data_IF_701465861630
#
_entry.id   IF_701465861630
#
_cell.length_a   1.000
_cell.length_b   1.000
_cell.length_c   1.000
_cell.angle_alpha   90.00
_cell.angle_beta   90.00
_cell.angle_gamma   90.00
#
_symmetry.space_group_name_H-M   'P 1'
#
loop_
_entity.id
_entity.type
_entity.pdbx_description
1 polymer ?
#
# COMPACT_ATOMS: atom_id res chain seq x y z
N UNK A 1 -2.20 -4.88 -16.03
CA UNK A 1 -2.62 -5.88 -15.69
C UNK A 1 -1.80 -6.04 -14.38
N UNK A 2 -1.92 -5.58 -13.27
CA UNK A 2 -1.09 -6.14 -12.16
C UNK A 2 -1.56 -6.42 -10.96
N UNK A 3 -1.66 -7.17 -10.09
CA UNK A 3 -1.99 -7.69 -8.55
C UNK A 3 -0.94 -8.38 -7.38
N UNK A 4 -1.17 -8.13 -6.45
CA UNK A 4 -0.52 -8.88 -5.03
C UNK A 4 -0.84 -10.62 -5.41
N UNK A 5 -0.06 -10.84 -5.14
CA UNK A 5 -0.66 -12.42 -4.94
C UNK A 5 0.08 -13.15 -3.58
N UNK A 6 1.06 -12.88 -2.94
CA UNK A 6 1.81 -13.19 -2.00
C UNK A 6 2.55 -11.78 -0.88
N UNK A 7 2.65 -12.33 0.05
CA UNK A 7 3.56 -11.48 0.75
C UNK A 7 4.54 -12.25 2.03
N UNK A 8 5.62 -12.36 1.65
CA UNK A 8 6.24 -13.21 2.80
C UNK A 8 7.05 -12.35 3.66
N UNK A 9 7.32 -12.46 4.91
CA UNK A 9 8.34 -11.81 5.74
C UNK A 9 8.81 -12.81 6.87
N UNK A 10 10.18 -12.60 7.31
CA UNK A 10 10.54 -12.88 8.17
C UNK A 10 12.09 -12.20 9.00
N UNK A 11 12.33 -12.02 10.34
CA UNK A 11 13.12 -11.47 11.53
C UNK A 11 12.74 -10.07 11.19
N UNK A 12 11.61 -9.33 10.37
CA UNK A 12 10.37 -8.18 11.09
C UNK A 12 9.96 -7.51 11.96
N UNK A 13 9.93 -6.81 12.82
CA UNK A 13 9.40 -5.91 13.75
C UNK A 13 8.99 -7.41 14.96
N UNK A 14 7.41 -7.91 14.74
CA UNK A 14 7.06 -8.87 15.66
C UNK A 14 7.02 -10.40 14.48
N UNK A 15 7.30 -10.65 13.17
CA UNK A 15 7.47 -11.93 12.18
C UNK A 15 8.94 -12.33 12.53
N UNK A 16 9.09 -13.33 13.00
CA UNK A 16 9.85 -14.34 12.75
C UNK A 16 9.94 -15.50 11.86
N UNK A 17 10.72 -16.14 12.18
CA UNK A 17 10.42 -17.46 11.00
C UNK A 17 9.02 -18.73 11.67
N UNK A 18 8.16 -19.06 10.99
CA UNK A 18 7.18 -19.90 11.62
C UNK A 18 7.84 -21.37 12.13
N UNK A 19 6.85 -21.95 12.92
CA UNK A 19 7.30 -23.86 13.33
C UNK A 19 8.19 -24.17 12.92
N UNK A 20 8.09 -23.96 11.32
CA UNK A 20 8.84 -25.20 10.38
C UNK A 20 9.87 -24.20 10.13
N UNK A 21 10.53 -23.18 10.64
CA UNK A 21 11.93 -22.17 9.58
C UNK A 21 11.23 -21.29 8.76
N UNK A 22 10.15 -21.24 8.41
CA UNK A 22 9.74 -20.54 7.20
C UNK A 22 9.63 -18.94 7.81
N UNK A 23 9.28 -18.27 6.47
CA UNK A 23 8.88 -17.09 6.55
C UNK A 23 7.29 -16.97 6.77
N UNK A 24 6.61 -16.34 7.32
CA UNK A 24 5.29 -15.69 7.57
C UNK A 24 4.67 -15.16 6.31
N UNK A 25 3.64 -15.93 5.86
CA UNK A 25 2.81 -15.59 4.39
C UNK A 25 1.52 -15.22 4.47
N UNK A 26 1.56 -13.96 3.54
CA UNK A 26 0.00 -13.46 3.59
C UNK A 26 -0.19 -13.47 2.42
N UNK A 27 -1.40 -14.32 1.80
CA UNK A 27 -1.89 -14.83 0.56
C UNK A 27 -3.46 -14.37 -0.27
N UNK A 28 -3.05 -13.74 -1.37
CA UNK A 28 -4.35 -13.94 -2.44
C UNK A 28 -4.83 -14.46 -3.27
N UNK A 29 -4.18 -15.77 -2.85
CA UNK A 29 -4.32 -16.69 -3.65
C UNK A 29 -6.02 -17.79 -3.25
N UNK A 30 -6.99 -17.66 -4.25
CA UNK A 30 -8.14 -18.13 -3.05
C UNK A 30 -8.28 -19.48 -2.96
N UNK A 31 -8.57 -19.64 -2.11
CA UNK A 31 -8.99 -21.16 -1.54
C UNK A 31 -9.72 -22.29 -2.00
N UNK A 32 -10.53 -22.84 -1.35
CA UNK A 32 -11.51 -23.90 -2.55
C UNK A 32 -13.13 -23.33 -1.20
N UNK A 33 -13.17 -22.42 -1.73
CA UNK A 33 -14.26 -21.71 -1.36
C UNK A 33 -14.88 -21.37 -3.00
N UNK A 34 -16.26 -21.78 -2.80
CA UNK A 34 -17.12 -21.70 -4.17
C UNK A 34 -18.03 -20.55 -4.40
N UNK A 35 -18.59 -19.94 -3.18
CA UNK A 35 -19.36 -18.82 -3.63
C UNK A 35 -18.48 -17.40 -3.19
N UNK A 36 -19.22 -16.38 -4.17
CA UNK A 36 -18.91 -15.36 -4.40
C UNK A 36 -17.63 -14.98 -5.53
N UNK A 37 -17.98 -16.14 -6.59
CA UNK A 37 -16.44 -15.68 -8.05
C UNK A 37 -16.58 -14.66 -8.18
N UNK A 38 -17.63 -13.77 -7.82
CA UNK A 38 -17.27 -12.18 -8.44
C UNK A 38 -16.32 -11.54 -7.89
N UNK A 39 -15.81 -11.49 -6.28
CA UNK A 39 -14.60 -11.53 -5.75
C UNK A 39 -13.27 -11.56 -6.32
N UNK A 40 -13.42 -12.40 -7.41
CA UNK A 40 -12.04 -12.92 -8.20
C UNK A 40 -11.84 -12.12 -9.07
N UNK A 41 -10.48 -12.15 -9.90
CA UNK A 41 -9.91 -11.73 -10.50
C UNK A 41 -10.03 -12.86 -10.82
N UNK A 42 -10.23 -13.51 -12.16
CA UNK A 42 -9.88 -14.70 -12.74
C UNK A 42 -9.09 -14.54 -14.17
N UNK A 43 -8.22 -14.81 -14.65
CA UNK A 43 -8.10 -15.14 -16.08
C UNK A 43 -7.48 -16.67 -16.72
N UNK A 44 -6.86 -17.28 -17.68
CA UNK A 44 -6.64 -18.37 -17.87
C UNK A 44 -5.98 -19.23 -16.96
N UNK A 45 -5.19 -18.30 -15.85
CA UNK A 45 -4.35 -18.62 -15.94
C UNK A 45 -4.08 -19.29 -14.21
N UNK A 46 -4.57 -17.56 -13.90
CA UNK A 46 -4.70 -16.85 -12.50
C UNK A 46 -6.22 -16.87 -11.74
N UNK A 47 -6.28 -16.92 -10.47
CA UNK A 47 -7.45 -16.57 -9.32
C UNK A 47 -6.50 -15.68 -8.65
N UNK A 48 -7.07 -14.53 -8.57
CA UNK A 48 -6.69 -13.97 -7.64
C UNK A 48 -8.05 -12.89 -6.59
N UNK A 49 -8.10 -13.21 -5.03
CA UNK A 49 -8.75 -12.22 -4.52
C UNK A 49 -8.56 -11.05 -4.54
N UNK A 50 -9.60 -10.07 -4.91
CA UNK A 50 -9.42 -8.60 -4.96
C UNK A 50 -9.64 -8.20 -3.59
N UNK A 51 -10.31 -8.56 -2.69
CA UNK A 51 -10.59 -8.23 -1.05
C UNK A 51 -9.57 -9.17 0.08
N UNK A 52 -9.78 -8.76 1.04
CA UNK A 52 -9.08 -9.55 2.21
C UNK A 52 -9.01 -8.53 3.47
N UNK A 53 -10.08 -9.30 4.62
CA UNK A 53 -9.37 -8.31 5.64
C UNK A 53 -9.26 -9.22 6.79
N UNK A 54 -8.10 -8.65 7.00
CA UNK A 54 -6.96 -8.78 8.85
C UNK A 54 -7.97 -8.69 9.81
N UNK A 55 -7.59 -9.79 10.73
CA UNK A 55 -8.16 -9.51 12.43
C UNK A 55 -7.15 -10.07 13.28
N UNK A 56 -7.34 -9.24 14.49
CA UNK A 56 -6.43 -9.52 15.52
C UNK A 56 -6.80 -9.02 16.60
N UNK A 57 -6.29 -9.14 18.10
CA UNK A 57 -6.02 -8.20 19.29
C UNK A 57 -5.13 -7.36 18.99
N UNK A 58 -5.39 -6.13 19.83
CA UNK A 58 -4.33 -4.93 19.57
C UNK A 58 -3.12 -5.83 19.96
N UNK A 59 -2.39 -5.07 19.47
CA UNK A 59 -0.59 -5.62 19.52
C UNK A 59 -0.10 -7.08 19.38
N UNK A 60 -1.42 -8.08 18.12
CA UNK A 60 -1.14 -8.90 17.75
C UNK A 60 0.16 -9.23 16.39
N UNK A 61 -0.21 -7.69 15.88
CA UNK A 61 0.70 -7.50 14.54
C UNK A 61 -0.04 -7.48 13.42
N UNK A 62 -0.94 -6.85 13.35
CA UNK A 62 -1.48 -6.47 12.30
C UNK A 62 -1.07 -5.40 11.70
N UNK A 63 -0.61 -4.48 12.01
CA UNK A 63 0.09 -3.15 11.88
C UNK A 63 1.29 -3.37 11.66
N UNK A 64 2.09 -4.11 12.05
CA UNK A 64 3.10 -5.06 11.90
C UNK A 64 3.40 -5.40 10.44
N UNK A 65 2.32 -6.29 9.92
CA UNK A 65 2.42 -6.68 8.33
C UNK A 65 2.44 -5.81 7.68
N UNK A 66 1.48 -4.96 7.65
CA UNK A 66 1.14 -3.57 6.67
C UNK A 66 2.44 -2.97 7.16
N UNK A 67 3.09 -2.53 7.82
CA UNK A 67 4.90 -1.77 8.06
C UNK A 67 5.35 -2.64 7.52
N UNK A 68 5.87 -3.92 7.38
CA UNK A 68 6.91 -4.55 6.46
C UNK A 68 6.43 -4.89 5.34
N UNK A 69 5.42 -4.98 4.60
CA UNK A 69 4.84 -4.36 3.51
C UNK A 69 5.34 -3.10 2.83
N UNK A 70 5.08 -1.55 3.85
CA UNK A 70 6.03 -0.61 3.83
C UNK A 70 7.19 -0.46 3.43
N UNK A 71 7.84 -1.25 4.50
CA UNK A 71 9.47 -1.46 4.62
C UNK A 71 9.79 -2.10 3.08
N UNK A 72 9.45 -3.06 2.61
CA UNK A 72 9.79 -3.69 1.38
C UNK A 72 9.67 -3.00 0.38
N UNK A 73 8.55 -2.05 0.40
CA UNK A 73 8.34 -1.13 -1.24
C UNK A 73 9.19 0.14 -0.61
N UNK A 74 9.19 0.48 0.46
CA UNK A 74 10.40 1.88 0.84
C UNK A 74 12.07 1.46 0.18
N UNK A 75 12.03 0.18 1.03
CA UNK A 75 13.83 -0.30 0.62
C UNK A 75 13.86 -0.75 -0.99
N UNK A 76 12.97 -0.97 -1.51
CA UNK A 76 12.84 -0.97 -2.90
C UNK A 76 13.54 0.04 -3.58
N UNK A 77 12.60 1.15 -3.54
CA UNK A 77 12.53 2.20 -4.19
C UNK A 77 13.39 3.03 -3.85
N UNK A 78 14.10 3.31 -2.78
CA UNK A 78 15.16 4.36 -1.77
C UNK A 78 16.33 3.48 -1.44
N UNK A 79 16.82 2.50 -1.82
CA UNK A 79 18.02 1.61 -1.21
C UNK A 79 18.76 2.40 -0.56
N UNK A 80 19.47 3.52 -1.21
CA UNK A 80 20.52 4.49 -0.43
C UNK A 80 20.80 4.93 0.95
N UNK A 81 18.66 5.27 1.54
CA UNK A 81 18.79 5.16 3.35
C UNK A 81 18.13 4.57 3.54
N UNK A 82 18.34 3.41 4.70
CA UNK A 82 17.35 2.70 5.29
C UNK A 82 17.04 3.14 6.59
N UNK A 83 16.22 3.70 7.08
CA UNK A 83 15.73 3.92 8.51
C UNK A 83 15.65 3.24 9.21
N UNK A 84 15.65 2.02 9.13
CA UNK A 84 14.82 0.71 9.25
C UNK A 84 15.89 -0.58 10.49
N UNK A 85 17.17 0.41 10.55
CA UNK A 85 18.26 -0.42 11.50
C UNK A 85 17.78 -1.03 13.09
N UNK A 86 17.36 -0.70 13.29
CA UNK A 86 15.92 -1.10 14.80
C UNK A 86 14.56 -2.14 14.66
N UNK A 87 14.63 -2.04 13.03
CA UNK A 87 13.36 -2.76 12.96
C UNK A 87 13.17 -4.72 12.96
N UNK A 88 14.51 -5.16 12.99
CA UNK A 88 14.51 -6.73 13.03
C UNK A 88 13.84 -6.60 14.15
N UNK A 89 13.45 -8.20 14.13
CA UNK A 89 12.26 -8.61 15.26
C UNK A 89 13.18 -9.27 16.25
N UNK A 90 13.00 -8.35 17.64
CA UNK A 90 13.01 -8.51 18.72
C UNK A 90 13.13 -9.72 20.01
N UNK A 91 12.53 -10.58 19.66
CA UNK A 91 12.56 -12.06 20.19
C UNK A 91 13.17 -12.01 20.44
N UNK A 92 14.57 -12.34 19.88
CA UNK A 92 15.86 -12.78 19.93
C UNK A 92 16.77 -12.03 19.85
N UNK A 93 18.17 -11.85 20.76
CA UNK A 93 18.99 -10.17 20.57
C UNK A 93 20.11 -11.30 19.41
N UNK A 94 20.25 -11.97 19.21
CA UNK A 94 20.88 -12.45 17.67
C UNK A 94 20.28 -12.06 16.42
N UNK A 95 18.57 -12.09 16.50
CA UNK A 95 18.26 -11.45 15.29
C UNK A 95 18.85 -10.34 14.41
N UNK A 96 19.37 -9.16 15.69
CA UNK A 96 19.91 -7.90 15.01
C UNK A 96 20.93 -8.32 13.60
N UNK A 97 21.70 -9.42 13.82
CA UNK A 97 22.81 -9.98 12.73
C UNK A 97 22.31 -10.60 12.15
N UNK A 98 21.17 -11.21 12.16
CA UNK A 98 20.80 -12.04 10.66
C UNK A 98 19.72 -11.24 9.79
N UNK A 99 20.22 -12.06 8.29
CA UNK A 99 18.94 -11.29 7.80
C UNK A 99 17.22 -11.62 8.10
N UNK A 100 17.02 -9.99 7.78
CA UNK A 100 15.10 -9.86 7.34
C UNK A 100 15.14 -10.34 5.59
N UNK A 101 14.16 -10.55 6.09
CA UNK A 101 13.48 -11.93 4.55
C UNK A 101 12.31 -11.12 3.90
N UNK A 102 12.23 -10.52 2.90
CA UNK A 102 11.30 -10.00 2.30
C UNK A 102 10.79 -10.23 0.99
N UNK A 103 9.77 -10.71 0.70
CA UNK A 103 9.10 -11.39 -0.51
C UNK A 103 7.82 -11.04 -1.49
N UNK A 104 7.75 -10.26 -2.40
CA UNK A 104 6.25 -10.08 -3.08
C UNK A 104 6.55 -11.55 -4.15
N UNK A 105 5.38 -11.53 -3.97
CA UNK A 105 4.72 -12.70 -5.83
C UNK A 105 3.87 -11.82 -6.44
N UNK A 106 4.24 -11.49 -7.06
CA UNK A 106 3.37 -10.08 -8.35
C UNK A 106 2.32 -10.67 -9.63
N UNK A 107 1.42 -10.42 -9.70
CA UNK A 107 0.84 -10.80 -11.23
C UNK A 107 1.27 -9.47 -11.96
N UNK A 108 1.45 -9.77 -13.34
CA UNK A 108 1.75 -8.50 -13.88
C UNK A 108 1.54 -9.16 -15.37
N UNK A 109 0.53 -8.13 -16.33
CA UNK A 109 0.68 -9.00 -17.73
C UNK A 109 0.29 -10.28 -17.92
N UNK A 110 -0.26 -10.88 -17.25
CA UNK A 110 -0.32 -12.15 -17.54
C UNK A 110 0.61 -13.52 -16.89
N UNK A 111 1.49 -12.75 -16.25
CA UNK A 111 3.22 -13.71 -15.36
C UNK A 111 2.77 -13.06 -14.08
N UNK A 112 3.00 -14.20 -13.29
CA UNK A 112 3.59 -14.45 -12.26
C UNK A 112 5.06 -14.31 -11.66
N UNK A 113 5.61 -13.22 -10.89
CA UNK A 113 6.70 -12.65 -11.11
C UNK A 113 7.17 -12.68 -9.13
N UNK A 114 8.31 -13.44 -8.68
CA UNK A 114 8.72 -13.29 -7.22
C UNK A 114 9.60 -12.55 -7.04
N UNK A 115 9.74 -11.43 -6.35
CA UNK A 115 10.75 -10.46 -6.22
C UNK A 115 10.47 -10.83 -4.47
N UNK A 116 11.90 -10.73 -4.37
CA UNK A 116 12.61 -10.40 -2.75
C UNK A 116 13.79 -10.29 -2.06
N UNK A 117 14.58 -10.39 -1.60
CA UNK A 117 15.78 -9.57 -1.11
C UNK A 117 16.00 -10.20 0.54
N UNK A 118 17.00 -10.81 0.98
CA UNK A 118 17.40 -10.43 2.52
C UNK A 118 18.74 -9.69 2.58
N UNK A 119 18.23 -8.81 3.90
CA UNK A 119 18.61 -7.22 4.53
C UNK A 119 19.67 -7.64 5.79
N UNK A 120 20.46 -7.40 6.43
CA UNK A 120 20.70 -7.31 7.90
C UNK A 120 20.38 -5.87 8.10
N UNK A 121 19.11 -5.51 8.80
CA UNK A 121 18.99 -4.17 8.99
C UNK A 121 19.66 -3.36 9.76
N UNK A 122 20.51 -3.75 10.95
CA UNK A 122 21.04 -3.25 11.95
C UNK A 122 22.78 -2.64 10.84
N UNK A 123 22.96 -3.25 9.70
CA UNK A 123 24.23 -3.21 8.40
C UNK A 123 24.23 -2.51 8.09
N UNK A 124 22.34 -2.40 7.58
CA UNK A 124 21.79 -1.56 5.66
C UNK A 124 22.84 -2.47 4.86
N UNK A 125 23.06 -4.07 5.16
CA UNK A 125 23.61 -4.93 4.16
C UNK A 125 22.76 -5.89 3.41
N UNK A 126 22.74 -5.80 2.16
CA UNK A 126 22.22 -6.65 1.45
C UNK A 126 22.75 -8.24 1.25
N UNK A 127 21.89 -9.53 1.72
CA UNK A 127 22.82 -10.33 1.44
C UNK A 127 22.48 -11.27 0.17
N UNK A 128 21.45 -11.19 -0.05
CA UNK A 128 20.54 -11.47 -1.18
C UNK A 128 19.67 -10.92 -2.12
N UNK A 129 19.00 -10.97 -3.40
CA UNK A 129 18.25 -10.19 -4.17
C UNK A 129 18.08 -11.14 -5.23
N UNK A 130 16.38 -11.16 -5.48
CA UNK A 130 16.10 -12.27 -6.67
C UNK A 130 15.11 -11.74 -7.39
N UNK A 131 14.83 -11.93 -9.03
CA UNK A 131 13.76 -11.62 -9.56
C UNK A 131 13.53 -13.17 -10.48
N UNK A 132 12.65 -13.92 -9.94
CA UNK A 132 11.85 -15.21 -10.55
C UNK A 132 10.27 -15.11 -11.39
N UNK A 133 10.47 -15.44 -12.70
CA UNK A 133 8.95 -16.02 -13.30
C UNK A 133 8.51 -17.06 -12.54
N UNK A 134 7.39 -17.28 -12.34
CA UNK A 134 6.72 -18.41 -12.09
C UNK A 134 5.77 -18.86 -13.35
N UNK A 135 6.19 -20.32 -13.50
CA UNK A 135 5.28 -20.75 -14.81
C UNK A 135 4.02 -21.66 -13.90
N UNK A 136 3.11 -21.72 -15.02
CA UNK A 136 1.79 -21.73 -14.46
C UNK A 136 1.94 -24.19 -14.14
N UNK A 137 3.06 -24.17 -14.86
CA UNK A 137 3.44 -25.88 -14.46
C UNK A 137 4.40 -25.75 -12.79
N UNK A 138 4.30 -24.30 -12.24
CA UNK A 138 5.61 -24.37 -10.94
C UNK A 138 6.61 -24.64 -10.95
N UNK A 139 7.15 -24.89 -12.25
CA UNK A 139 8.58 -24.29 -12.72
C UNK A 139 8.61 -22.88 -12.50
N UNK A 140 10.21 -22.87 -12.13
CA UNK A 140 10.43 -20.92 -11.93
C UNK A 140 11.89 -21.10 -13.30
N UNK A 141 12.17 -19.53 -13.68
CA UNK A 141 12.75 -18.97 -14.27
C UNK A 141 13.29 -18.01 -13.57
N UNK A 142 14.76 -18.06 -13.41
CA UNK A 142 15.39 -16.87 -12.57
C UNK A 142 15.15 -15.75 -13.68
N UNK A 143 15.47 -15.41 -13.33
CA UNK A 143 15.64 -13.55 -14.02
C UNK A 143 17.04 -13.17 -13.49
N UNK A 144 17.09 -12.45 -12.54
CA UNK A 144 18.68 -12.52 -11.92
C UNK A 144 18.47 -13.28 -10.66
N UNK A 145 19.75 -13.67 -9.94
CA UNK A 145 19.91 -13.83 -8.54
C UNK A 145 21.10 -12.71 -8.13
N UNK A 146 21.16 -12.22 -6.74
CA UNK A 146 22.45 -11.96 -6.17
C UNK A 146 22.74 -12.54 -4.68
N UNK A 147 23.95 -12.29 -4.70
CA UNK A 147 24.32 -13.47 -3.48
C UNK A 147 25.55 -12.53 -3.26
N UNK A 148 25.72 -11.60 -2.07
CA UNK A 148 26.62 -10.56 -1.14
C UNK A 148 26.75 -9.51 -2.33
N UNK A 149 28.07 -9.23 -3.15
CA UNK A 149 28.37 -8.66 -4.15
C UNK A 149 28.30 -8.74 -5.66
N UNK A 150 27.25 -10.15 -5.83
CA UNK A 150 27.62 -10.86 -7.24
C UNK A 150 26.25 -11.26 -7.44
N UNK A 151 25.85 -10.68 -8.79
CA UNK A 151 24.61 -10.44 -9.28
C UNK A 151 25.09 -11.38 -10.70
N UNK A 152 24.19 -12.38 -10.48
CA UNK A 152 23.86 -13.17 -11.94
C UNK A 152 22.67 -13.14 -12.73
N UNK A 153 23.13 -12.20 -14.05
CA UNK A 153 21.61 -12.62 -14.65
C UNK A 153 21.43 -13.33 -15.89
N UNK A 154 20.33 -13.96 -16.11
CA UNK A 154 19.76 -15.06 -16.73
C UNK A 154 20.17 -15.05 -18.41
N UNK A 155 21.04 -16.28 -18.90
CA UNK A 155 21.10 -16.19 -20.23
C UNK A 155 19.89 -16.43 -21.18
N UNK A 156 18.58 -16.84 -20.38
CA UNK A 156 17.54 -17.27 -20.89
C UNK A 156 16.95 -15.42 -21.16
N UNK A 157 17.51 -14.57 -20.81
CA UNK A 157 16.98 -13.02 -21.25
C UNK A 157 17.46 -12.68 -22.94
N UNK A 158 18.03 -13.76 -23.35
CA UNK A 158 18.26 -13.46 -24.75
C UNK A 158 18.28 -11.93 -25.49
N UNK A 159 19.59 -11.35 -24.51
CA UNK A 159 19.92 -10.00 -24.00
C UNK A 159 21.55 -10.19 -25.11
N UNK A 160 21.42 -8.82 -26.01
CA UNK A 160 23.06 -8.60 -26.73
C UNK A 160 23.96 -8.21 -26.00
N UNK A 161 25.22 -9.05 -26.66
CA UNK A 161 26.45 -8.68 -25.44
C UNK A 161 26.41 -7.05 -24.94
N UNK A 162 26.32 -6.22 -26.10
CA UNK A 162 26.36 -4.69 -25.99
C UNK A 162 25.43 -4.82 -24.48
N UNK A 163 23.83 -5.32 -24.24
CA UNK A 163 23.37 -5.19 -22.86
C UNK A 163 23.58 -5.85 -21.98
N UNK A 164 24.32 -7.48 -22.76
CA UNK A 164 24.94 -7.54 -20.74
C UNK A 164 25.91 -7.12 -20.42
N UNK A 165 26.83 -6.85 -21.05
CA UNK A 165 28.10 -5.95 -20.77
C UNK A 165 28.04 -4.56 -19.74
N UNK A 166 26.68 -3.81 -20.19
CA UNK A 166 26.35 -2.86 -19.24
C UNK A 166 25.58 -3.62 -17.99
N UNK A 167 24.54 -4.15 -17.77
CA UNK A 167 24.38 -5.24 -16.50
C UNK A 167 25.21 -5.37 -15.92
N UNK A 168 26.51 -6.27 -16.15
CA UNK A 168 27.69 -6.47 -15.20
C UNK A 168 27.94 -5.26 -15.07
N UNK A 169 28.70 -4.29 -15.88
CA UNK A 169 29.24 -3.03 -15.00
C UNK A 169 28.69 -2.06 -14.35
N UNK A 170 27.35 -2.54 -14.19
CA UNK A 170 26.61 -1.83 -13.17
C UNK A 170 26.15 -2.92 -12.05
N UNK A 171 26.72 -3.90 -12.31
CA UNK A 171 26.33 -5.22 -10.64
C UNK A 171 27.72 -5.21 -10.66
N UNK A 172 28.94 -4.99 -11.20
CA UNK A 172 30.13 -4.76 -10.33
C UNK A 172 30.34 -3.25 -9.83
N UNK A 173 29.67 -2.35 -9.85
CA UNK A 173 29.47 -1.28 -9.10
C UNK A 173 28.10 -1.35 -8.08
N UNK A 174 27.83 -2.26 -7.88
CA UNK A 174 26.51 -2.55 -6.55
C UNK A 174 27.33 -2.46 -5.43
N UNK A 175 27.20 -1.40 -4.93
CA UNK A 175 27.15 -1.75 -3.08
C UNK A 175 26.49 -2.34 -2.24
N UNK A 176 27.05 -2.51 -1.02
CA UNK A 176 26.31 -3.89 -0.60
C UNK A 176 24.98 -3.72 0.70
N UNK A 177 24.98 -1.78 0.37
CA UNK A 177 23.99 -1.01 1.02
C UNK A 177 22.61 -1.12 -0.22
N UNK A 178 22.69 -1.28 -1.41
CA UNK A 178 21.84 -0.89 -2.85
C UNK A 178 21.33 -2.32 -3.25
N UNK A 179 19.74 -2.02 -3.61
CA UNK A 179 19.17 -3.42 -4.52
C UNK A 179 19.43 -3.13 -5.71
N UNK A 180 19.73 -4.07 -6.85
CA UNK A 180 20.55 -4.42 -8.25
C UNK A 180 19.39 -3.20 -8.81
N UNK A 181 17.75 -4.15 -8.68
CA UNK A 181 16.55 -3.41 -9.25
C UNK A 181 16.38 -2.18 -8.84
N UNK A 182 16.83 -1.93 -7.60
CA UNK A 182 16.69 0.09 -7.71
C UNK A 182 18.22 0.83 -8.79
N UNK A 183 19.28 0.24 -8.73
CA UNK A 183 20.12 0.99 -9.41
C UNK A 183 19.66 0.97 -10.97
N UNK A 184 19.22 -0.05 -11.61
CA UNK A 184 18.66 -0.58 -12.64
C UNK A 184 17.57 0.66 -12.97
N UNK A 185 17.01 1.51 -12.08
CA UNK A 185 15.78 2.21 -12.18
C UNK A 185 16.01 3.38 -11.96
N UNK A 186 17.08 3.97 -11.12
CA UNK A 186 17.16 4.71 -10.54
C UNK A 186 17.80 5.91 -11.66
N UNK A 187 17.23 6.62 -12.19
CA UNK A 187 17.39 8.16 -13.41
C UNK A 187 17.75 7.36 -14.79
N UNK A 188 17.27 6.21 -15.08
CA UNK A 188 17.92 5.53 -16.05
C UNK A 188 16.67 5.16 -16.90
N UNK A 189 15.48 5.89 -17.25
CA UNK A 189 14.74 5.76 -18.18
C UNK A 189 15.07 5.70 -19.88
N UNK A 190 16.27 5.95 -20.21
CA UNK A 190 16.82 6.07 -21.62
C UNK A 190 17.47 4.39 -21.46
N UNK A 191 17.95 3.86 -20.54
CA UNK A 191 17.72 2.46 -20.76
C UNK A 191 16.70 1.69 -21.44
N UNK A 192 15.74 2.05 -20.22
CA UNK A 192 14.79 0.61 -21.32
C UNK A 192 14.08 1.24 -22.98
N UNK A 193 14.32 2.59 -23.14
CA UNK A 193 13.98 3.27 -24.32
C UNK A 193 14.71 2.30 -25.31
N UNK A 194 15.76 2.14 -25.03
CA UNK A 194 16.92 1.67 -25.72
C UNK A 194 17.00 0.00 -26.05
N UNK A 195 16.51 -0.47 -24.94
CA UNK A 195 16.94 -1.96 -24.73
C UNK A 195 15.04 -2.65 -23.85
N UNK A 196 14.15 -2.48 -24.97
CA UNK A 196 12.85 -3.06 -24.30
C UNK A 196 12.96 -4.52 -24.01
N UNK A 197 13.68 -5.20 -24.34
CA UNK A 197 13.90 -6.70 -23.83
C UNK A 197 14.13 -7.01 -22.11
N UNK A 198 14.62 -5.83 -21.56
CA UNK A 198 14.24 -5.94 -20.45
C UNK A 198 13.25 -4.69 -19.37
N UNK A 199 12.44 -4.31 -20.09
CA UNK A 199 11.67 -3.65 -19.42
C UNK A 199 10.96 -4.05 -18.24
N UNK A 200 11.18 -5.51 -17.96
CA UNK A 200 10.48 -6.63 -16.85
C UNK A 200 10.60 -5.58 -15.85
N UNK A 201 12.65 -5.09 -15.30
CA UNK A 201 12.77 -5.05 -14.34
C UNK A 201 12.17 -3.17 -13.78
N UNK A 202 11.81 -2.70 -15.10
CA UNK A 202 10.66 -1.37 -14.73
C UNK A 202 9.40 -1.48 -14.04
N UNK A 203 9.00 -2.82 -14.87
CA UNK A 203 7.26 -3.10 -14.98
C UNK A 203 7.28 -3.42 -13.23
N UNK A 204 8.14 -3.97 -12.70
CA UNK A 204 8.18 -4.65 -11.73
C UNK A 204 8.47 -3.88 -10.61
N UNK A 205 9.32 -2.57 -10.65
CA UNK A 205 10.20 -1.60 -9.64
C UNK A 205 8.57 -0.38 -10.09
N UNK A 206 8.19 -0.20 -10.90
CA UNK A 206 6.79 0.68 -10.89
C UNK A 206 5.82 0.40 -10.03
N UNK A 207 5.62 -0.47 -10.43
CA UNK A 207 4.38 -1.71 -9.79
C UNK A 207 4.56 -1.35 -8.14
N UNK A 208 5.57 -1.54 -7.67
CA UNK A 208 6.16 -1.26 -6.15
C UNK A 208 5.73 -0.06 -6.11
N UNK A 209 6.55 0.66 -6.68
CA UNK A 209 6.45 2.25 -6.48
C UNK A 209 5.09 2.90 -6.60
N UNK A 210 4.64 2.80 -7.51
CA UNK A 210 3.19 3.44 -7.90
C UNK A 210 1.67 2.91 -7.71
N UNK A 211 1.60 1.72 -7.84
CA UNK A 211 0.62 0.49 -7.82
C UNK A 211 0.35 -0.09 -6.43
N UNK A 212 1.31 -0.03 -5.70
CA UNK A 212 0.61 -0.43 -4.35
C UNK A 212 0.73 0.42 -2.96
N UNK A 213 -0.49 1.15 -2.94
CA UNK A 213 -0.60 2.16 -2.09
C UNK A 213 -1.17 1.87 -0.77
N UNK A 214 -0.46 2.32 0.05
CA UNK A 214 -0.48 1.98 1.80
C UNK A 214 -0.83 2.94 2.20
N UNK A 215 -1.64 3.03 3.40
CA UNK A 215 -2.50 4.02 3.94
C UNK A 215 -2.50 3.77 5.36
N UNK A 216 -1.66 4.28 6.56
CA UNK A 216 -1.73 4.41 7.74
C UNK A 216 -2.73 5.01 8.15
N UNK A 217 -3.31 5.08 9.90
CA UNK A 217 -4.51 5.51 10.03
C UNK A 217 -3.79 7.28 10.59
N UNK A 218 -2.81 7.42 10.79
CA UNK A 218 -2.26 8.60 10.59
C UNK A 218 -1.72 9.84 9.50
N UNK A 219 -1.70 8.63 8.54
CA UNK A 219 -1.21 9.38 6.88
C UNK A 219 -2.67 9.63 6.02
N UNK A 220 -2.58 10.90 6.19
CA UNK A 220 -3.47 11.67 5.32
C UNK A 220 -3.24 11.50 4.16
N UNK A 221 -4.22 11.47 2.78
CA UNK A 221 -4.00 11.32 1.31
C UNK A 221 -2.91 13.20 1.28
N UNK A 222 -1.62 13.23 0.76
CA UNK A 222 -1.33 14.23 0.58
C UNK A 222 -1.32 15.04 -0.69
N UNK A 223 -2.54 14.46 -1.81
CA UNK A 223 -2.73 15.27 -2.97
C UNK A 223 -4.13 14.94 -3.07
N UNK A 224 -4.92 14.71 -3.16
CA UNK A 224 -6.40 14.68 -3.13
C UNK A 224 -6.12 14.60 -4.94
N UNK A 225 -5.71 13.96 -5.53
CA UNK A 225 -5.22 14.14 -6.71
C UNK A 225 -6.85 13.33 -7.62
N UNK A 226 -7.42 12.82 -7.29
CA UNK A 226 -8.99 12.92 -7.96
C UNK A 226 -9.87 13.90 -7.71
N UNK A 227 -9.82 15.00 -6.81
CA UNK A 227 -10.37 16.09 -6.77
C UNK A 227 -9.92 17.61 -8.26
N UNK A 228 -9.25 16.65 -9.05
CA UNK A 228 -8.74 17.88 -10.54
C UNK A 228 -9.68 18.22 -11.02
N UNK A 229 -10.74 17.78 -11.12
CA UNK A 229 -12.07 18.54 -11.95
C UNK A 229 -13.06 18.70 -11.42
N UNK A 230 -13.87 19.30 -12.19
CA UNK A 230 -15.49 19.13 -11.92
C UNK A 230 -16.35 18.04 -11.72
N UNK A 231 -16.01 16.92 -12.65
CA UNK A 231 -16.90 15.46 -12.57
C UNK A 231 -16.21 14.86 -11.55
N UNK A 232 -14.93 14.91 -11.30
CA UNK A 232 -14.37 14.05 -9.75
C UNK A 232 -14.65 14.69 -8.34
N UNK A 233 -15.24 16.04 -8.48
CA UNK A 233 -16.23 16.96 -7.52
C UNK A 233 -17.07 16.20 -7.32
N UNK A 234 -17.94 15.95 -8.34
CA UNK A 234 -19.44 15.76 -8.41
C UNK A 234 -19.45 14.16 -8.27
N UNK A 235 -18.45 13.43 -8.09
CA UNK A 235 -18.40 11.73 -7.92
C UNK A 235 -17.79 12.19 -6.26
N UNK A 236 -17.07 12.94 -5.91
CA UNK A 236 -16.80 12.81 -3.94
C UNK A 236 -17.45 13.41 -3.60
N UNK A 237 -18.43 14.35 -4.36
CA UNK A 237 -19.88 14.96 -3.80
C UNK A 237 -20.84 13.74 -3.21
N UNK A 238 -21.00 13.10 -4.78
CA UNK A 238 -22.20 12.16 -4.44
C UNK A 238 -21.68 10.92 -3.34
N UNK A 239 -20.76 10.76 -3.50
CA UNK A 239 -20.32 9.28 -2.31
C UNK A 239 -20.28 10.36 -0.87
N UNK A 240 -20.20 11.34 -0.85
CA UNK A 240 -20.34 11.98 0.81
C UNK A 240 -21.30 12.54 1.46
N UNK A 241 -22.68 12.48 -0.49
CA UNK A 241 -24.03 12.42 0.22
C UNK A 241 -24.37 10.74 0.48
N UNK A 242 -23.94 9.94 -0.33
CA UNK A 242 -24.47 8.41 -0.02
C UNK A 242 -23.75 7.99 1.56
N UNK A 243 -22.53 8.61 2.25
CA UNK A 243 -22.28 7.88 3.14
C UNK A 243 -22.52 9.04 4.40
N UNK A 244 -24.04 9.78 4.06
CA UNK A 244 -24.50 10.57 5.18
C UNK A 244 -23.82 11.64 5.95
N UNK A 245 -22.59 11.80 5.59
CA UNK A 245 -21.87 12.85 5.89
C UNK A 245 -22.71 13.79 6.50
N UNK A 246 -23.69 14.52 5.93
CA UNK A 246 -24.67 16.00 6.14
C UNK A 246 -23.52 16.73 4.93
N UNK A 247 -22.65 16.87 4.04
CA UNK A 247 -22.36 17.70 2.98
C UNK A 247 -23.24 17.26 2.03
N UNK A 248 -23.24 18.64 1.25
CA UNK A 248 -24.46 18.58 0.49
C UNK A 248 -23.77 19.19 -1.08
N UNK A 249 -22.63 19.40 -0.51
CA UNK A 249 -21.58 20.40 -1.88
C UNK A 249 -20.26 19.86 -1.25
N UNK A 250 -19.50 20.06 -2.26
CA UNK A 250 -17.93 20.40 -1.99
C UNK A 250 -17.74 21.06 -3.68
N UNK A 251 -16.67 22.40 -2.54
CA UNK A 251 -15.99 23.54 -4.23
C UNK A 251 -14.64 24.15 -3.66
N UNK A 252 -14.23 24.20 -4.82
CA UNK A 252 -13.05 24.67 -4.10
C UNK A 252 -13.34 27.06 -4.17
N UNK A 253 -12.23 27.20 -3.08
CA UNK A 253 -12.51 28.96 -3.63
C UNK A 253 -10.93 28.98 -3.46
N UNK A 254 -10.71 30.41 -4.31
CA UNK A 254 -9.83 31.12 -4.40
C UNK A 254 -9.12 31.63 -3.35
N UNK A 255 -7.90 31.74 -2.31
CA UNK A 255 -7.40 32.22 -1.78
C UNK A 255 -6.44 32.82 -1.75
N UNK A 256 -5.06 34.00 -1.38
CA UNK A 256 -4.43 34.11 -1.34
C UNK A 256 -3.14 32.97 -1.15
N UNK A 257 -2.16 33.27 -2.16
CA UNK A 257 -1.18 31.91 -1.15
C UNK A 257 -0.43 32.36 -0.52
N UNK A 258 -0.80 33.80 0.55
CA UNK A 258 0.06 33.66 2.18
C UNK A 258 -0.85 32.89 3.15
N UNK A 259 -1.84 31.95 2.86
CA UNK A 259 -2.96 31.53 3.49
C UNK A 259 -2.34 30.38 3.63
N UNK A 260 -1.37 29.28 2.70
CA UNK A 260 -1.08 28.26 2.58
C UNK A 260 0.08 28.49 4.30
N UNK A 261 0.75 29.47 4.46
CA UNK A 261 2.02 30.04 5.01
C UNK A 261 1.77 29.99 5.80
N UNK A 262 0.27 30.55 6.95
CA UNK A 262 -0.51 30.18 8.04
C UNK A 262 -0.10 29.28 9.14
N UNK A 263 0.74 29.50 10.03
CA UNK A 263 1.38 28.79 10.88
C UNK A 263 2.67 27.74 10.72
N UNK A 264 3.23 28.16 9.55
CA UNK A 264 4.43 27.06 8.88
C UNK A 264 5.63 27.94 9.69
N UNK A 265 6.54 27.84 9.83
CA UNK A 265 7.84 28.24 10.27
C UNK A 265 8.67 28.98 9.30
N UNK A 266 9.55 30.28 9.68
CA UNK A 266 10.14 31.06 8.24
C UNK A 266 10.52 30.17 7.22
N UNK A 267 11.45 29.16 7.98
CA UNK A 267 12.17 28.54 7.08
C UNK A 267 11.38 27.42 6.35
N UNK A 268 10.31 26.54 6.80
CA UNK A 268 9.42 25.93 5.86
C UNK A 268 8.95 27.02 4.65
N UNK A 269 8.29 28.05 4.78
CA UNK A 269 7.83 29.51 4.07
C UNK A 269 8.91 29.66 2.92
N UNK A 270 10.53 29.51 3.32
CA UNK A 270 11.70 30.34 2.29
C UNK A 270 11.69 28.61 1.18
N UNK A 271 12.03 27.17 2.43
CA UNK A 271 11.98 26.59 1.60
C UNK A 271 10.23 25.86 0.27
N UNK A 272 9.52 26.24 0.75
CA UNK A 272 8.25 26.31 -0.37
C UNK A 272 8.06 27.48 -1.53
N UNK A 273 8.35 28.14 -1.06
CA UNK A 273 8.50 29.26 -2.00
C UNK A 273 9.43 28.83 -2.66
N UNK A 274 10.86 28.75 -2.48
CA UNK A 274 11.88 28.36 -3.18
C UNK A 274 11.82 27.35 -3.98
N UNK A 275 10.85 26.19 -3.70
CA UNK A 275 10.38 25.22 -4.75
C UNK A 275 9.48 25.60 -5.61
N UNK A 276 8.52 26.68 -5.54
CA UNK A 276 7.69 27.00 -6.49
C UNK A 276 7.94 28.24 -7.33
N UNK A 277 9.56 28.47 -7.13
CA UNK A 277 10.20 29.45 -8.31
C UNK A 277 10.70 28.79 -8.79
N UNK A 278 11.64 27.78 -8.59
CA UNK A 278 11.86 26.38 -9.28
C UNK A 278 10.84 25.51 -10.27
N UNK A 279 9.66 25.25 -10.06
CA UNK A 279 9.07 24.80 -10.80
C UNK A 279 8.52 25.76 -12.07
N UNK A 280 8.41 27.48 -11.50
CA UNK A 280 7.99 28.69 -12.18
C UNK A 280 8.96 28.59 -13.72
N UNK A 281 10.53 28.38 -12.96
CA UNK A 281 11.64 28.58 -13.62
C UNK A 281 11.24 27.33 -14.87
N UNK A 282 11.53 26.22 -14.21
CA UNK A 282 11.35 24.92 -15.21
C UNK A 282 10.35 24.55 -16.16
N UNK A 283 9.02 25.66 -15.87
CA UNK A 283 7.99 25.72 -16.82
C UNK A 283 8.31 26.74 -18.17
N UNK A 284 9.06 27.75 -17.59
CA UNK A 284 9.96 29.00 -18.74
C UNK A 284 10.92 27.90 -19.44
N UNK A 285 11.91 27.63 -19.19
CA UNK A 285 12.76 26.92 -20.06
C UNK A 285 12.39 25.67 -20.66
N UNK A 286 11.19 24.83 -20.39
CA UNK A 286 10.68 23.93 -21.41
C UNK A 286 9.56 24.58 -22.51
N UNK A 287 10.30 24.47 -23.48
CA UNK A 287 9.86 25.13 -25.12
C UNK A 287 7.91 24.09 -25.33
N UNK A 288 7.87 23.17 -24.55
CA UNK A 288 7.04 22.11 -24.76
C UNK A 288 5.95 21.92 -23.66
N UNK A 289 4.54 21.76 -23.78
CA UNK A 289 3.79 21.26 -22.61
C UNK A 289 4.17 20.17 -22.17
N UNK A 290 3.65 21.26 -20.51
CA UNK A 290 2.37 21.51 -20.15
C UNK A 290 2.70 22.82 -19.69
N UNK A 291 1.40 23.84 -20.05
CA UNK A 291 2.23 25.18 -19.67
C UNK A 291 1.43 25.51 -18.43
N UNK A 292 1.25 24.52 -17.16
CA UNK A 292 1.07 24.64 -16.17
C UNK A 292 1.13 23.76 -15.12
N UNK A 293 1.79 23.70 -13.96
CA UNK A 293 1.93 22.52 -13.10
C UNK A 293 0.80 23.03 -11.98
N UNK A 294 0.20 22.00 -11.32
CA UNK A 294 -0.46 21.89 -10.21
C UNK A 294 -0.06 21.14 -8.79
N UNK A 295 0.05 21.62 -7.93
CA UNK A 295 0.85 20.76 -6.88
C UNK A 295 -0.69 21.27 -5.73
N UNK A 296 -0.32 19.80 -5.07
CA UNK A 296 -1.42 19.43 -3.54
C UNK A 296 -0.42 19.72 -2.66
N UNK A 297 -1.11 20.19 -1.55
CA UNK A 297 -0.65 20.68 -0.33
C UNK A 297 -1.52 20.41 0.62
N UNK A 298 -1.00 19.67 1.83
CA UNK A 298 -2.26 19.81 2.77
C UNK A 298 -1.53 19.99 3.68
N UNK A 299 -1.98 20.98 4.72
CA UNK A 299 -0.99 21.36 5.99
C UNK A 299 -2.07 20.83 7.13
N UNK A 300 -1.99 20.86 8.64
CA UNK A 300 -2.21 20.43 9.23
C UNK A 300 -3.81 20.99 9.49
N UNK A 301 -4.26 22.29 8.75
CA UNK A 301 -5.14 22.42 8.56
C UNK A 301 -6.13 22.67 7.72
N UNK A 302 -5.54 22.54 6.40
CA UNK A 302 -6.58 23.01 5.00
C UNK A 302 -5.53 22.23 3.99
N UNK A 303 -5.69 21.91 3.01
CA UNK A 303 -6.02 21.32 1.80
C UNK A 303 -5.99 22.96 0.44
N UNK A 304 -5.31 22.61 -0.06
CA UNK A 304 -4.46 23.70 -0.97
C UNK A 304 -3.72 23.20 -2.33
N UNK A 305 -4.48 23.44 -3.72
CA UNK A 305 -4.56 23.24 -4.73
C UNK A 305 -3.40 24.62 -4.93
N UNK A 306 -2.49 24.83 -5.80
CA UNK A 306 -1.52 25.79 -6.16
C UNK A 306 -1.29 25.56 -7.66
N UNK A 307 -1.96 26.40 -8.56
CA UNK A 307 -1.71 26.10 -9.95
C UNK A 307 -0.90 27.16 -10.48
N UNK A 308 0.84 26.75 -10.69
CA UNK A 308 1.63 27.41 -10.90
C UNK A 308 1.84 27.28 -12.70
N UNK A 309 1.73 28.53 -13.45
CA UNK A 309 2.05 29.06 -14.60
C UNK A 309 2.94 29.92 -14.95
N UNK A 310 3.34 29.90 -15.96
CA UNK A 310 4.62 30.66 -16.75
C UNK A 310 4.47 32.51 -15.62
N UNK A 311 3.62 33.14 -15.74
CA UNK A 311 3.33 34.02 -15.71
C UNK A 311 2.67 34.45 -14.04
N UNK A 312 1.54 33.60 -13.38
CA UNK A 312 0.73 33.53 -12.14
C UNK A 312 1.08 32.04 -11.36
N UNK A 313 0.94 32.47 -9.78
CA UNK A 313 0.30 31.29 -9.37
C UNK A 313 -1.34 31.63 -8.61
N UNK A 314 -1.92 30.79 -8.63
CA UNK A 314 -3.09 30.34 -8.15
C UNK A 314 -3.44 29.59 -6.76
N UNK A 315 -3.58 30.11 -6.13
CA UNK A 315 -3.96 29.03 -4.85
C UNK A 315 -5.84 29.34 -4.80
N UNK A 316 -6.21 27.71 -4.60
CA UNK A 316 -7.16 27.75 -4.44
C UNK A 316 -7.29 26.18 -3.13
N UNK A 317 -8.46 26.65 -2.03
CA UNK A 317 -8.80 25.67 -0.76
C UNK A 317 -10.09 24.77 -1.04
N UNK A 318 -10.33 23.81 -0.24
CA UNK A 318 -11.58 23.00 -0.73
C UNK A 318 -12.74 23.90 0.88
N UNK A 319 -13.61 23.46 0.42
CA UNK A 319 -14.83 24.18 1.12
C UNK A 319 -15.97 23.51 1.00
N UNK A 320 -16.61 23.06 1.78
CA UNK A 320 -17.73 21.88 1.96
C UNK A 320 -19.45 23.20 2.45
N UNK A 321 -20.38 22.42 1.47
CA UNK A 321 -21.38 22.98 2.31
C UNK A 321 -22.50 22.09 2.72
N UNK A 322 -22.88 22.17 3.96
CA UNK A 322 -23.76 21.21 4.66
C UNK A 322 -25.45 21.38 4.46
N UNK A 323 -26.09 20.34 4.00
CA UNK A 323 -27.56 20.76 3.89
C UNK A 323 -28.71 21.45 5.01
N UNK A 324 -27.77 22.09 6.42
CA UNK A 324 -28.88 22.44 7.02
C UNK A 324 -28.04 23.96 7.42
N UNK A 325 -26.86 24.15 6.31
CA UNK A 325 -26.37 25.54 6.97
C UNK A 325 -25.81 26.49 5.47
N UNK A 326 -25.99 27.48 5.47
CA UNK A 326 -25.79 28.68 4.86
C UNK A 326 -24.22 29.03 4.69
N UNK A 327 -23.50 28.44 6.00
CA UNK A 327 -22.02 28.93 5.91
C UNK A 327 -21.61 28.01 4.92
N UNK A 328 -20.26 27.89 4.74
CA UNK A 328 -19.34 27.62 4.40
C UNK A 328 -18.20 27.08 5.09
N UNK A 329 -17.93 25.64 5.20
CA UNK A 329 -16.84 25.08 5.89
C UNK A 329 -15.43 24.43 5.94
N UNK A 330 -14.66 24.45 6.15
CA UNK A 330 -12.99 24.16 5.66
C UNK A 330 -12.38 22.86 6.27
N UNK A 331 -11.74 22.34 5.26
CA UNK A 331 -11.27 21.12 5.93
C UNK A 331 -11.22 20.70 7.14
N UNK A 332 -10.42 21.79 7.63
CA UNK A 332 -10.16 21.36 9.68
C UNK A 332 -11.65 21.23 10.39
N UNK A 333 -12.69 22.27 10.04
CA UNK A 333 -13.78 21.86 10.99
C UNK A 333 -14.97 20.97 10.23
N UNK A 334 -14.60 19.70 9.99
CA UNK A 334 -15.23 18.82 8.98
C UNK A 334 -14.49 17.81 10.55
N UNK A 335 -15.57 16.77 10.73
CA UNK A 335 -15.09 15.74 11.59
C UNK A 335 -13.86 14.52 11.04
N UNK A 336 -13.16 14.62 11.93
CA UNK A 336 -12.10 12.97 11.87
C UNK A 336 -12.54 12.12 11.05
N UNK A 337 -14.20 11.39 10.97
CA UNK A 337 -14.78 11.14 10.33
C UNK A 337 -14.86 11.25 8.61
N UNK A 338 -15.72 12.38 8.49
CA UNK A 338 -15.42 12.89 6.99
C UNK A 338 -14.16 12.81 6.82
N UNK A 339 -13.31 13.47 7.28
CA UNK A 339 -10.87 13.55 6.98
C UNK A 339 -11.01 12.29 6.24
N UNK A 340 -11.08 11.25 7.46
CA UNK A 340 -11.38 9.80 6.90
C UNK A 340 -11.32 9.18 5.47
N UNK A 341 -12.86 9.42 5.64
CA UNK A 341 -13.51 9.12 4.77
C UNK A 341 -13.05 10.18 3.44
N UNK A 342 -12.73 10.87 3.49
CA UNK A 342 -12.14 11.52 2.29
C UNK A 342 -10.77 11.11 1.81
N UNK A 343 -9.67 10.82 2.77
CA UNK A 343 -8.81 9.99 2.53
C UNK A 343 -8.83 8.76 1.52
N UNK A 344 -10.25 8.07 2.20
CA UNK A 344 -10.13 6.78 1.83
C UNK A 344 -11.24 6.42 0.51
N UNK A 345 -11.52 7.87 -0.29
CA UNK A 345 -12.53 7.64 -1.67
C UNK A 345 -11.37 7.89 -2.99
N UNK A 346 -10.16 7.72 -2.56
CA UNK A 346 -9.48 7.19 -3.90
C UNK A 346 -9.79 6.01 -3.87
N UNK A 347 -9.80 4.89 -3.06
CA UNK A 347 -10.02 3.42 -3.58
C UNK A 347 -11.34 3.48 -4.55
N UNK A 348 -12.37 3.95 -4.00
CA UNK A 348 -13.33 4.02 -5.27
C UNK A 348 -13.64 4.57 -6.39
N UNK A 349 -12.79 5.77 -5.93
CA UNK A 349 -13.28 6.63 -7.48
C UNK A 349 -12.05 6.75 -8.37
N UNK A 350 -10.37 6.43 -8.28
CA UNK A 350 -9.61 5.57 -8.95
C UNK A 350 -10.01 4.41 -9.79
N UNK A 351 -9.73 4.94 -11.43
CA UNK A 351 -9.72 4.30 -12.87
C UNK A 351 -8.64 3.60 -12.71
N UNK A 352 -7.28 3.46 -11.90
CA UNK A 352 -6.38 2.78 -12.17
C UNK A 352 -6.57 1.44 -11.14
N UNK A 353 -5.86 0.40 -12.04
CA UNK A 353 -5.92 -0.87 -11.29
C UNK A 353 -4.72 -0.48 -10.03
N UNK A 354 -4.94 -0.75 -8.63
CA UNK A 354 -3.75 -0.57 -7.78
C UNK A 354 -4.11 -1.88 -6.60
N UNK A 355 -3.06 -1.80 -6.11
CA UNK A 355 -3.22 -2.26 -4.61
C UNK A 355 -3.04 -1.53 -3.62
N UNK A 356 -4.53 -1.64 -2.69
CA UNK A 356 -4.61 -0.49 -1.56
C UNK A 356 -4.64 -1.51 -0.21
N UNK A 357 -3.29 -1.23 0.76
CA UNK A 357 -3.67 -1.38 1.87
C UNK A 357 -3.51 -0.41 3.14
N UNK A 358 -4.57 -1.04 3.87
CA UNK A 358 -5.48 0.41 4.63
C UNK A 358 -5.20 -0.29 6.22
N UNK A 359 -4.24 0.25 7.06
CA UNK A 359 -4.11 0.11 8.43
C UNK A 359 -5.40 0.72 8.81
N UNK A 360 -6.30 -0.18 10.25
CA UNK A 360 -7.11 0.00 10.50
C UNK A 360 -8.19 1.40 9.81
N UNK A 361 -8.84 0.30 8.90
CA UNK A 361 -9.71 0.80 7.96
C UNK A 361 -11.03 1.56 9.09
N UNK A 362 -11.17 0.93 10.11
CA UNK A 362 -12.07 1.58 10.78
C UNK A 362 -11.90 2.54 12.05
N UNK A 363 -10.95 3.07 11.58
CA UNK A 363 -10.44 4.17 12.51
C UNK A 363 -11.20 5.58 12.27
N UNK A 364 -11.85 6.42 13.23
CA UNK A 364 -13.11 7.45 13.23
C UNK A 364 -13.96 7.04 12.42
N UNK A 365 -14.11 5.79 11.81
CA UNK A 365 -15.04 5.76 11.47
C UNK A 365 -16.77 4.75 12.02
N UNK A 366 -18.13 5.33 12.08
CA UNK A 366 -19.04 4.36 12.17
C UNK A 366 -18.78 2.54 11.71
N UNK A 367 -19.11 1.92 12.45
CA UNK A 367 -19.13 0.59 12.31
C UNK A 367 -20.31 0.27 10.69
N UNK A 368 -21.15 1.21 10.84
CA UNK A 368 -22.00 0.61 9.47
C UNK A 368 -21.36 1.86 8.46
N UNK A 369 -20.64 2.45 8.59
CA UNK A 369 -19.89 3.22 7.53
C UNK A 369 -18.89 2.06 7.23
N UNK A 370 -18.01 1.51 8.01
CA UNK A 370 -17.27 0.81 7.35
C UNK A 370 -17.72 -0.27 6.68
N UNK A 371 -18.87 -1.07 7.39
CA UNK A 371 -19.44 -2.07 6.39
C UNK A 371 -19.88 -1.23 4.80
N UNK A 372 -20.69 -0.32 4.89
CA UNK A 372 -21.15 0.05 3.93
C UNK A 372 -19.89 0.64 2.53
N UNK A 373 -18.72 0.81 3.22
CA UNK A 373 -17.45 1.13 2.52
C UNK A 373 -17.06 -0.04 2.02
N UNK A 374 -17.32 -1.09 2.36
CA UNK A 374 -16.74 -2.68 1.83
C UNK A 374 -17.55 -2.95 1.24
N UNK A 375 -18.74 -2.69 1.19
CA UNK A 375 -19.63 -3.29 0.46
C UNK A 375 -19.45 -2.26 -0.95
N UNK A 376 -19.54 -0.91 -0.70
CA UNK A 376 -19.47 -0.15 -2.59
C UNK A 376 -18.11 -0.82 -3.04
N UNK A 377 -16.95 -0.78 -2.25
CA UNK A 377 -15.98 -1.19 -2.91
C UNK A 377 -15.90 -3.04 -3.83
N UNK A 378 -16.90 -3.78 -2.99
CA UNK A 378 -17.50 -5.20 -3.47
C UNK A 378 -17.86 -4.64 -4.92
N UNK A 379 -18.82 -4.02 -4.75
CA UNK A 379 -20.32 -4.13 -5.65
C UNK A 379 -19.71 -2.94 -6.82
N UNK A 380 -19.06 -2.09 -6.75
CA UNK A 380 -18.49 -1.13 -7.44
C UNK A 380 -16.87 -1.48 -8.56
N UNK A 381 -16.22 -2.47 -7.87
CA UNK A 381 -14.52 -2.82 -8.21
C UNK A 381 -14.66 -4.13 -8.32
N UNK A 382 -14.33 -4.58 -7.25
CA UNK A 382 -14.60 -6.47 -7.09
C UNK A 382 -15.32 -7.03 -8.27
N UNK A 383 -16.43 -6.78 -8.07
CA UNK A 383 -18.19 -7.45 -9.05
C UNK A 383 -17.32 -7.25 -10.90
N UNK A 384 -16.64 -6.07 -11.05
CA UNK A 384 -16.15 -5.77 -12.41
C UNK A 384 -15.22 -6.84 -12.83
N UNK A 385 -15.21 -7.59 -13.92
CA UNK A 385 -14.29 -8.24 -14.27
C UNK A 385 -13.05 -7.60 -14.89
N UNK A 386 -13.28 -6.44 -15.24
CA UNK A 386 -12.66 -5.31 -16.19
C UNK A 386 -11.86 -4.79 -15.03
N UNK A 387 -12.10 -4.61 -13.78
CA UNK A 387 -11.28 -3.85 -12.66
C UNK A 387 -10.29 -4.67 -11.77
N UNK A 388 -9.29 -5.09 -11.74
CA UNK A 388 -8.21 -5.49 -11.13
C UNK A 388 -7.74 -4.86 -9.75
N UNK A 389 -8.56 -3.86 -9.26
CA UNK A 389 -8.43 -2.95 -8.03
C UNK A 389 -8.42 -3.98 -7.03
N UNK A 390 -7.09 -4.28 -5.60
CA UNK A 390 -7.25 -5.16 -4.82
C UNK A 390 -7.61 -4.05 -3.67
N UNK A 391 -8.30 -4.19 -2.63
CA UNK A 391 -8.34 -3.74 -1.31
C UNK A 391 -7.81 -4.86 -0.23
N UNK A 392 -7.05 -4.32 0.53
CA UNK A 392 -6.50 -5.24 2.00
C UNK A 392 -6.65 -3.99 2.67
N UNK A 393 -6.83 -4.76 3.87
CA UNK A 393 -7.84 -3.85 5.53
C UNK A 393 -7.25 -4.68 6.79
N UNK A 394 -6.44 -3.88 7.35
CA UNK A 394 -6.67 -4.77 8.66
C UNK A 394 -7.88 -3.85 9.71
N UNK A 395 -8.70 -4.73 10.63
CA UNK A 395 -9.57 -3.57 11.38
C UNK A 395 -10.15 -4.87 12.47
N UNK A 396 -10.32 -4.14 13.37
CA UNK A 396 -11.31 -4.16 14.56
C UNK A 396 -12.94 -4.66 14.23
N UNK A 397 -13.15 -4.03 13.06
CA UNK A 397 -14.85 -4.28 12.92
C UNK A 397 -15.51 -5.88 12.70
N UNK A 398 -15.71 -6.42 14.15
CA UNK A 398 -16.34 -8.19 13.37
C UNK A 398 -17.46 -8.03 13.58
N UNK A 399 -18.28 -7.01 12.57
CA UNK A 399 -19.63 -7.13 11.77
C UNK A 399 -19.18 -7.60 10.64
N UNK A 400 -17.73 -7.13 9.81
CA UNK A 400 -17.49 -7.30 8.67
C UNK A 400 -17.06 -8.63 8.48
N UNK A 401 -17.46 -9.87 9.37
CA UNK A 401 -16.85 -11.68 9.30
C UNK A 401 -18.55 -12.07 9.29
N UNK A 402 -19.39 -11.78 7.99
CA UNK A 402 -20.62 -11.74 7.54
C UNK A 402 -20.37 -13.03 6.26
N UNK A 403 -20.75 -13.84 5.96
CA UNK A 403 -20.59 -14.62 4.94
C UNK A 403 -21.48 -14.09 3.80
N UNK A 404 -22.81 -13.44 4.06
CA UNK A 404 -23.17 -12.42 2.98
C UNK A 404 -22.53 -11.35 2.12
N UNK A 405 -21.36 -11.38 3.05
CA UNK A 405 -20.42 -9.75 2.18
C UNK A 405 -19.37 -10.37 2.21
N UNK A 406 -18.55 -11.34 2.94
CA UNK A 406 -17.31 -11.75 2.86
C UNK A 406 -17.45 -12.90 2.18
N UNK A 407 -16.14 -13.64 1.41
CA UNK A 407 -15.73 -15.39 1.52
C UNK A 407 -15.25 -15.27 2.64
N UNK A 408 -14.57 -17.03 2.92
CA UNK A 408 -13.78 -17.18 4.00
C UNK A 408 -12.32 -16.69 3.92
N UNK A 409 -12.42 -16.43 3.13
CA UNK A 409 -10.77 -17.18 2.29
C UNK A 409 -10.01 -15.23 2.24
N UNK A 410 -10.98 -14.28 2.07
CA UNK A 410 -10.88 -13.12 2.26
C UNK A 410 -10.56 -12.83 3.59
N UNK A 411 -10.67 -13.47 4.91
CA UNK A 411 -10.79 -13.24 6.38
C UNK A 411 -9.81 -14.12 6.91
N UNK A 412 -8.64 -13.06 7.11
CA UNK A 412 -6.99 -13.30 7.66
C UNK A 412 -7.20 -13.05 9.27
N UNK A 413 -6.59 -13.73 10.20
CA UNK A 413 -6.52 -13.62 11.40
C UNK A 413 -5.01 -13.19 12.43
N UNK A 414 -4.43 -12.26 12.56
CA UNK A 414 -3.42 -12.44 12.96
C UNK A 414 -3.04 -12.66 15.00
N UNK A 415 -1.68 -13.53 14.96
CA UNK A 415 -2.42 -13.70 16.68
C UNK A 415 -0.90 -13.98 16.81
N UNK A 416 -0.88 -13.35 18.18
CA UNK A 416 0.71 -13.60 19.07
C UNK A 416 0.88 -14.46 19.81
N UNK A 417 1.72 -15.18 19.69
CA UNK A 417 1.89 -16.43 20.59
C UNK A 417 2.94 -15.99 21.70
N UNK A 418 2.69 -17.71 22.78
CA UNK A 418 3.38 -17.05 24.34
C UNK A 418 4.83 -16.69 23.54
N UNK A 419 5.46 -16.94 23.05
CA UNK A 419 6.82 -16.08 22.63
C UNK A 419 6.95 -14.63 22.10
N UNK A 420 5.99 -13.93 21.45
CA UNK A 420 5.69 -13.06 21.33
C UNK A 420 5.53 -12.27 19.70
N UNK A 421 5.63 -13.88 18.57
CA UNK A 421 5.82 -14.08 17.74
C UNK A 421 4.73 -13.90 17.08
N UNK A 422 4.59 -12.71 15.85
CA UNK A 422 2.76 -12.50 14.88
C UNK A 422 3.22 -14.26 14.32
N UNK A 423 1.93 -14.90 14.01
CA UNK A 423 1.58 -15.64 13.60
C UNK A 423 0.26 -15.12 12.61
N UNK A 424 0.37 -15.70 11.34
CA UNK A 424 -0.43 -14.63 10.70
C UNK A 424 -1.32 -16.33 9.55
N UNK A 425 -3.05 -16.18 9.89
CA UNK A 425 -3.57 -17.52 8.86
C UNK A 425 -4.65 -17.06 8.79
N UNK A 426 -5.31 -17.77 8.15
CA UNK A 426 -6.53 -17.39 7.36
C UNK A 426 -8.02 -18.30 7.95
N UNK A 427 -9.42 -17.76 7.68
CA UNK A 427 -10.08 -18.96 8.02
C UNK A 427 -10.41 -19.79 7.29
N UNK A 428 -10.10 -20.00 6.34
CA UNK A 428 -10.21 -20.96 5.31
C UNK A 428 -9.46 -22.31 5.93
N UNK A 429 -8.65 -21.85 6.82
CA UNK A 429 -7.60 -23.26 7.55
C UNK A 429 -8.84 -23.61 8.52
N UNK A 430 -9.96 -23.15 9.04
CA UNK A 430 -10.75 -23.93 10.13
C UNK A 430 -12.19 -24.35 9.36
N UNK A 431 -12.21 -25.44 9.71
CA UNK A 431 -14.11 -25.83 9.53
C UNK A 431 -14.92 -25.81 9.74
N UNK A 432 -15.72 -24.41 9.07
CA UNK A 432 -16.34 -23.71 9.18
C UNK A 432 -17.61 -24.04 8.59
N UNK A 433 -18.82 -23.54 8.92
CA UNK A 433 -20.22 -23.90 8.51
C UNK A 433 -20.62 -22.45 7.93
N UNK A 434 -21.08 -22.38 6.99
CA UNK A 434 -21.97 -21.43 6.51
C UNK A 434 -23.09 -20.70 6.80
N UNK A 435 -23.84 -20.96 7.99
CA UNK A 435 -24.58 -20.96 8.42
C UNK A 435 -23.96 -20.29 9.67
N UNK A 436 -22.83 -20.57 10.43
CA UNK A 436 -22.37 -20.23 11.78
C UNK A 436 -21.70 -18.65 11.69
N UNK A 437 -22.24 -18.17 12.57
CA UNK A 437 -21.97 -16.25 13.27
C UNK A 437 -20.60 -16.33 12.86
N UNK A 438 -19.97 -16.20 12.24
CA UNK A 438 -18.22 -16.42 12.36
C UNK A 438 -17.93 -15.08 13.47
N UNK A 439 -18.67 -13.64 13.68
CA UNK A 439 -18.42 -12.79 14.44
C UNK A 439 -18.20 -13.07 15.62
N UNK A 440 -19.71 -14.34 16.49
CA UNK A 440 -19.87 -14.42 17.64
C UNK A 440 -18.70 -15.24 18.09
N UNK A 441 -18.44 -16.16 17.29
CA UNK A 441 -17.28 -17.18 17.02
C UNK A 441 -15.88 -17.17 17.24
N UNK A 442 -15.57 -15.98 16.57
CA UNK A 442 -14.18 -15.13 16.70
C UNK A 442 -14.36 -14.15 17.84
N UNK A 443 -15.24 -13.40 18.73
CA UNK A 443 -15.55 -12.90 19.89
C UNK A 443 -15.08 -14.10 20.98
N UNK A 444 -15.91 -14.74 20.73
CA UNK A 444 -15.93 -16.41 21.43
C UNK A 444 -14.62 -16.87 22.13
N UNK A 445 -13.48 -16.84 20.85
CA UNK A 445 -11.62 -17.06 20.80
C UNK A 445 -11.41 -18.29 19.94
N UNK A 446 -12.86 -18.54 18.98
CA UNK A 446 -12.44 -19.77 18.68
C UNK A 446 -11.67 -19.92 16.99
N UNK A 447 -10.88 -19.06 17.03
CA UNK A 447 -10.08 -18.37 15.85
C UNK A 447 -9.09 -17.83 16.47
N UNK A 448 -8.68 -18.17 17.43
CA UNK A 448 -7.66 -17.08 18.00
C UNK A 448 -7.82 -15.52 17.94
N UNK A 449 -6.82 -14.95 18.05
CA UNK A 449 -6.77 -13.47 17.66
C UNK A 449 -7.47 -12.14 18.34
N UNK A 450 -8.59 -12.84 19.79
CA UNK A 450 -9.11 -12.46 20.36
C UNK A 450 -8.40 -12.15 22.06
N UNK A 451 -8.48 -10.66 22.58
CA UNK A 451 -7.78 -10.62 23.88
C UNK A 451 -8.37 -11.82 25.03
N UNK A 452 -7.54 -12.07 25.62
CA UNK A 452 -8.03 -13.06 26.69
C UNK A 452 -7.90 -12.31 27.99
N UNK A 453 -8.83 -11.40 28.32
CA UNK A 453 -8.68 -11.20 29.98
C UNK A 453 -8.61 -11.46 31.08
N UNK A 454 -7.44 -12.06 31.72
CA UNK A 454 -8.17 -13.19 32.90
C UNK A 454 -8.09 -12.42 34.32
N UNK A 455 -7.91 -10.97 34.64
CA UNK A 455 -8.79 -10.43 34.82
C UNK A 455 -8.27 -8.83 35.25
N UNK A 456 -8.97 -8.05 35.14
CA UNK A 456 -9.01 -6.48 35.07
C UNK A 456 -7.99 -5.68 35.98
N UNK A 457 -8.18 -6.14 37.35
CA UNK A 457 -7.78 -5.73 38.68
C UNK A 457 -6.50 -6.33 39.27
N UNK A 458 -5.65 -5.78 39.18
CA UNK A 458 -4.52 -6.63 39.57
C UNK A 458 -4.89 -7.53 41.29
N UNK A 459 -5.08 -8.69 41.46
CA UNK A 459 -5.16 -8.80 42.76
C UNK A 459 -3.61 -8.75 43.35
N UNK A 460 -3.98 -8.01 44.07
CA UNK A 460 -2.81 -7.86 45.49
C UNK A 460 -2.21 -9.48 46.04
N UNK A 461 -1.38 -9.68 45.74
CA UNK A 461 -1.03 -11.06 46.74
C UNK A 461 0.00 -10.35 47.43
#
# INVERSE_FOLDING_TARGET
>A
MSMLRRFNVKNVLSYYENEYGESEEFSLIPGKVRNKSDHLFEDKLNKLLKFSAIYGANASGKSNLVKALKMMQNITVNSDTLPYAEDYCKIKEDNKLKPSYFEMEIYLNGVCYDYGFEVILSLNRFVSEWLVEKKTDNSEKVIFEREDEKVDISDDLNIDLDLKYKLEVLSEGLDSDQLFLYTLNKGRTALYEKYPKISLFKEVYDWIRDSLIIIFPDTHSRDYHYLRNSEDVKVVTSYLKAFKTGISDVAFEEVPLETIFKGLSERVREDMLTNFNKVKIALNENIGDPKKYNMFLRTNNDFFIVEITNDNMHCETIEFKHKFSDSKFHLYQESDGTIRLLDLLEVLITKENKTFVIDELDRCLHPMLTYKYIEEFLDKKAKKSSDQSQLIVTTHESRLMDFDLLRRDEIWFVDKNNTGRSNIYSLEEYNTRFDQKVDKAYLDGRYGGVPIFNSIFPVDK
#
